data_IF_714141688373
#
_entry.id   IF_714141688373
#
_cell.length_a   1.000
_cell.length_b   1.000
_cell.length_c   1.000
_cell.angle_alpha   90.00
_cell.angle_beta   90.00
_cell.angle_gamma   90.00
#
_symmetry.space_group_name_H-M   'P 1'
#
loop_
_entity.id
_entity.type
_entity.pdbx_description
1 polymer ?
#
# COMPACT_ATOMS: atom_id res chain seq x y z
N UNK A 1 21.11 8.93 -20.77
CA UNK A 1 20.21 8.44 -19.40
C UNK A 1 19.48 9.84 -19.39
N UNK A 2 17.93 9.73 -18.57
CA UNK A 2 17.38 11.11 -18.63
C UNK A 2 17.63 11.75 -17.18
N UNK A 3 18.02 12.96 -17.26
CA UNK A 3 17.91 14.12 -16.56
C UNK A 3 17.37 13.88 -15.44
N UNK A 4 17.71 13.35 -14.18
CA UNK A 4 16.61 12.91 -12.98
C UNK A 4 15.74 14.09 -12.13
N UNK A 5 15.00 14.13 -11.09
CA UNK A 5 14.75 15.08 -10.76
C UNK A 5 15.20 15.54 -9.70
N UNK A 6 16.33 15.57 -8.81
CA UNK A 6 17.21 16.42 -8.68
C UNK A 6 17.87 16.87 -9.20
N UNK A 7 18.42 17.06 -10.48
CA UNK A 7 19.38 17.47 -11.17
C UNK A 7 18.09 18.55 -11.62
N UNK A 8 17.14 18.56 -12.24
CA UNK A 8 16.47 19.36 -13.03
C UNK A 8 16.02 20.67 -11.91
N UNK A 9 15.46 19.83 -10.30
CA UNK A 9 15.10 20.70 -9.25
C UNK A 9 16.48 21.50 -8.58
N UNK A 10 17.64 20.67 -9.07
CA UNK A 10 18.94 21.18 -8.54
C UNK A 10 19.45 22.63 -9.76
N UNK A 11 19.17 22.87 -10.76
CA UNK A 11 19.35 23.57 -11.65
C UNK A 11 18.39 25.35 -11.70
N UNK A 12 17.21 24.42 -11.29
CA UNK A 12 15.84 25.34 -10.74
C UNK A 12 16.68 26.31 -9.48
N UNK A 13 16.78 25.56 -8.69
CA UNK A 13 18.00 26.23 -7.53
C UNK A 13 18.62 27.30 -7.81
N UNK A 14 19.73 26.83 -8.44
CA UNK A 14 20.24 27.99 -9.17
C UNK A 14 19.91 29.00 -9.57
N UNK A 15 18.96 28.83 -10.65
CA UNK A 15 18.33 29.80 -11.54
C UNK A 15 18.36 30.97 -10.48
N UNK A 16 16.91 30.16 -9.47
CA UNK A 16 16.31 31.28 -8.92
C UNK A 16 17.41 32.00 -7.99
N UNK A 17 18.74 31.23 -6.98
CA UNK A 17 19.78 32.01 -6.55
C UNK A 17 20.28 33.16 -7.18
N UNK A 18 20.28 32.87 -8.67
CA UNK A 18 21.06 34.04 -9.87
C UNK A 18 20.05 35.02 -9.67
N UNK A 19 18.98 34.63 -9.78
CA UNK A 19 17.83 35.66 -9.32
C UNK A 19 17.68 36.65 -8.40
N UNK A 20 17.61 35.71 -7.44
CA UNK A 20 17.82 36.89 -6.45
C UNK A 20 19.10 37.58 -6.17
N UNK A 21 20.27 36.94 -6.25
CA UNK A 21 21.43 37.96 -6.66
C UNK A 21 21.26 39.11 -7.20
N UNK A 22 20.87 38.77 -8.19
CA UNK A 22 20.43 39.74 -9.35
C UNK A 22 19.64 41.01 -9.10
N UNK A 23 18.13 40.49 -8.33
CA UNK A 23 17.31 41.63 -8.01
C UNK A 23 17.83 42.41 -6.97
N UNK A 24 18.66 41.58 -5.63
CA UNK A 24 19.18 42.16 -4.63
C UNK A 24 20.11 43.39 -4.63
N UNK A 25 21.44 43.00 -5.52
CA UNK A 25 21.95 44.37 -6.41
C UNK A 25 21.32 45.16 -7.04
N UNK A 26 20.48 45.08 -7.49
CA UNK A 26 19.43 46.20 -8.61
C UNK A 26 18.68 46.99 -7.73
N UNK A 27 18.78 47.01 -6.54
CA UNK A 27 18.33 47.55 -5.28
C UNK A 27 16.72 46.91 -4.89
N UNK A 28 15.78 46.19 -5.08
CA UNK A 28 14.94 44.76 -5.16
C UNK A 28 14.98 44.19 -4.00
N UNK A 29 15.35 44.55 -3.28
CA UNK A 29 15.59 43.49 -1.58
C UNK A 29 14.53 42.51 -1.30
N UNK A 30 12.98 43.23 -1.58
CA UNK A 30 11.92 43.07 -0.89
C UNK A 30 11.19 41.87 -1.81
N UNK A 31 11.64 42.33 -3.01
CA UNK A 31 11.27 41.37 -4.26
C UNK A 31 12.23 39.76 -4.58
N UNK A 32 13.51 40.35 -3.90
CA UNK A 32 14.11 39.39 -4.21
C UNK A 32 14.13 37.96 -2.81
N UNK A 33 13.32 38.12 -1.79
CA UNK A 33 12.97 37.42 -0.70
C UNK A 33 12.28 35.93 -0.95
N UNK A 34 11.74 35.74 -1.97
CA UNK A 34 10.32 34.89 -2.78
C UNK A 34 11.40 33.93 -3.79
N UNK A 35 12.39 34.56 -4.29
CA UNK A 35 13.69 33.86 -5.29
C UNK A 35 14.23 32.86 -4.30
N UNK A 36 15.25 33.99 -3.16
CA UNK A 36 15.89 33.04 -2.43
C UNK A 36 15.40 31.93 -1.52
N UNK A 37 13.90 32.01 -0.76
CA UNK A 37 13.51 30.82 -0.57
C UNK A 37 12.80 29.65 -1.44
N UNK A 38 12.23 30.02 -2.73
CA UNK A 38 12.20 29.05 -3.75
C UNK A 38 13.45 28.53 -4.14
N UNK A 39 14.63 29.22 -3.86
CA UNK A 39 15.45 28.56 -4.21
C UNK A 39 16.55 27.54 -3.09
N UNK A 40 15.79 28.05 -1.47
CA UNK A 40 16.56 27.26 -0.85
C UNK A 40 15.77 25.54 -0.69
N UNK A 41 14.27 26.31 -0.57
CA UNK A 41 13.69 25.11 -1.05
C UNK A 41 13.77 24.22 -2.18
N UNK A 42 14.33 24.25 -3.33
CA UNK A 42 14.17 23.64 -4.16
C UNK A 42 16.38 22.99 -4.05
N UNK A 43 16.90 23.42 -3.63
CA UNK A 43 17.84 22.80 -3.21
C UNK A 43 17.74 21.87 -1.90
N UNK A 44 17.23 21.73 -1.25
CA UNK A 44 16.77 20.90 -0.04
C UNK A 44 16.07 19.53 -0.86
N UNK A 45 15.30 20.06 -1.88
CA UNK A 45 14.19 18.64 -2.37
C UNK A 45 15.24 17.81 -3.85
N UNK A 46 16.40 18.82 -4.19
CA UNK A 46 17.20 18.36 -4.60
C UNK A 46 18.21 17.10 -4.16
N UNK A 47 18.68 17.61 -3.04
CA UNK A 47 19.46 16.92 -2.00
C UNK A 47 18.47 15.55 -1.93
N UNK A 48 17.40 16.06 -1.09
CA UNK A 48 16.83 14.69 -0.50
C UNK A 48 15.85 13.92 -1.98
N UNK A 49 15.72 14.09 -2.58
CA UNK A 49 15.73 13.23 -4.24
C UNK A 49 16.98 12.69 -4.93
N UNK A 50 18.39 13.44 -4.57
CA UNK A 50 19.33 12.49 -4.89
C UNK A 50 19.10 11.18 -4.62
N UNK A 51 20.01 10.14 -5.58
CA UNK A 51 19.99 8.72 -5.13
C UNK A 51 20.93 7.90 -4.19
N UNK A 52 21.77 9.03 -3.69
CA UNK A 52 22.61 8.83 -2.67
C UNK A 52 21.87 9.06 -1.07
N UNK A 53 20.78 9.63 -1.22
CA UNK A 53 20.42 10.44 0.22
C UNK A 53 19.02 9.93 0.44
N UNK A 54 18.03 9.56 -1.07
CA UNK A 54 16.27 9.23 -0.82
C UNK A 54 15.67 9.57 0.19
N UNK A 55 15.73 10.57 0.87
CA UNK A 55 14.30 10.90 1.92
C UNK A 55 13.21 11.78 1.70
N UNK A 56 12.88 10.63 0.93
CA UNK A 56 11.10 11.04 0.81
C UNK A 56 10.32 11.69 1.47
N UNK A 57 10.59 11.16 3.30
CA UNK A 57 10.07 11.88 4.77
C UNK A 57 10.20 13.43 4.51
N UNK A 58 11.03 13.90 3.67
CA UNK A 58 11.27 15.53 3.97
C UNK A 58 10.24 16.12 3.78
N UNK A 59 9.09 15.88 2.65
CA UNK A 59 8.05 16.93 2.80
C UNK A 59 6.91 16.29 4.37
N UNK A 60 7.13 15.61 5.37
CA UNK A 60 6.64 15.18 6.24
C UNK A 60 5.12 14.60 6.03
N UNK A 61 4.68 14.21 5.06
CA UNK A 61 3.97 13.53 4.76
C UNK A 61 3.37 12.30 5.77
N UNK A 62 2.57 12.55 6.39
CA UNK A 62 1.56 11.41 7.64
C UNK A 62 1.50 10.25 6.20
N UNK A 63 1.05 8.84 7.68
CA UNK A 63 0.97 7.59 7.32
C UNK A 63 -0.39 7.92 6.54
N UNK A 64 -1.10 8.45 6.98
CA UNK A 64 -2.80 8.53 6.32
C UNK A 64 -2.83 9.61 5.32
N UNK A 65 -1.99 10.03 4.67
CA UNK A 65 -1.50 10.88 3.26
C UNK A 65 -1.75 12.05 3.47
N UNK A 66 -1.75 12.65 4.80
CA UNK A 66 -2.10 14.12 5.16
C UNK A 66 -0.63 15.07 5.28
N UNK A 67 -0.70 16.45 5.20
CA UNK A 67 0.41 17.29 5.48
C UNK A 67 0.08 17.89 6.50
N UNK A 68 0.99 17.78 7.57
CA UNK A 68 1.27 18.86 8.84
C UNK A 68 1.34 20.59 8.40
N UNK A 69 0.66 21.45 8.71
CA UNK A 69 0.32 22.70 8.35
C UNK A 69 2.34 23.23 8.34
N UNK A 70 3.14 22.68 9.24
CA UNK A 70 4.44 23.23 8.93
C UNK A 70 5.22 22.90 7.63
N UNK A 71 4.64 21.88 7.09
CA UNK A 71 5.00 21.28 5.68
C UNK A 71 4.68 21.75 4.87
N UNK A 72 2.98 22.63 4.79
CA UNK A 72 2.29 23.18 3.80
C UNK A 72 2.98 23.96 3.42
N UNK A 73 3.05 24.77 4.69
CA UNK A 73 3.96 26.15 4.73
C UNK A 73 5.58 26.56 4.25
N UNK A 74 6.15 25.23 4.24
CA UNK A 74 7.58 25.77 4.01
C UNK A 74 7.68 24.59 2.72
N UNK A 75 7.10 23.79 2.41
CA UNK A 75 6.93 23.39 1.10
C UNK A 75 6.38 23.56 0.23
N UNK A 76 4.98 24.58 0.45
CA UNK A 76 4.47 25.42 -0.45
C UNK A 76 4.82 25.61 -1.53
N UNK A 77 5.63 26.26 -2.31
CA UNK A 77 6.70 26.72 -3.31
C UNK A 77 6.52 25.09 -4.36
N UNK A 78 6.73 24.33 -4.08
CA UNK A 78 7.00 23.08 -4.05
C UNK A 78 5.92 22.10 -4.65
N UNK A 79 5.01 21.88 -3.28
CA UNK A 79 3.72 21.16 -3.54
C UNK A 79 2.95 21.60 -4.11
N UNK A 80 2.44 22.83 -4.22
CA UNK A 80 1.67 23.73 -5.10
C UNK A 80 2.06 23.47 -6.86
N UNK A 81 3.56 23.81 -6.69
CA UNK A 81 3.74 23.47 -8.28
C UNK A 81 3.77 22.24 -8.60
N UNK A 82 4.18 21.49 -8.13
CA UNK A 82 3.50 19.90 -8.46
C UNK A 82 2.16 19.18 -9.19
N UNK A 83 1.32 19.64 -7.84
CA UNK A 83 0.29 19.73 -7.89
C UNK A 83 -0.79 20.19 -9.17
N UNK A 84 -0.17 21.54 -9.16
CA UNK A 84 -0.70 22.37 -10.32
C UNK A 84 0.05 21.85 -11.84
N UNK A 85 1.03 21.68 -11.49
CA UNK A 85 1.83 20.92 -12.92
C UNK A 85 1.22 19.73 -13.16
N UNK A 86 0.87 18.69 -12.21
CA UNK A 86 0.08 17.34 -12.56
C UNK A 86 -1.62 17.62 -12.51
N UNK A 87 -1.94 18.87 -12.38
CA UNK A 87 -3.49 18.97 -13.01
C UNK A 87 -3.50 19.22 -14.13
N UNK A 88 -2.63 20.65 -14.30
CA UNK A 88 -2.06 20.66 -16.28
C UNK A 88 -1.78 19.77 -17.36
N UNK A 89 -0.83 19.08 -16.39
CA UNK A 89 -0.75 17.88 -17.37
C UNK A 89 -1.39 16.60 -17.88
N UNK A 90 -2.54 16.36 -16.94
CA UNK A 90 -3.73 15.43 -17.21
C UNK A 90 -4.43 16.55 -17.88
N UNK A 91 -5.09 18.03 -17.72
CA UNK A 91 -5.45 18.14 -19.20
C UNK A 91 -5.51 17.86 -20.27
N UNK A 92 -3.57 18.03 -20.28
CA UNK A 92 -3.63 18.05 -22.13
C UNK A 92 -3.13 16.47 -22.08
N UNK A 93 -2.97 15.53 -21.51
CA UNK A 93 -2.90 13.76 -21.59
C UNK A 93 -3.96 13.90 -22.19
N UNK A 94 -5.51 13.39 -21.98
CA UNK A 94 -6.64 13.09 -22.09
C UNK A 94 -6.13 11.40 -21.62
N UNK A 95 -5.30 11.09 -20.52
CA UNK A 95 -5.46 9.97 -20.32
C UNK A 95 -6.41 9.02 -18.79
N UNK A 96 -7.19 8.39 -18.84
CA UNK A 96 -8.17 7.56 -17.69
C UNK A 96 -7.37 8.09 -16.52
N UNK A 97 -8.25 8.32 -15.49
CA UNK A 97 -7.29 8.55 -14.40
C UNK A 97 -6.66 7.10 -13.60
N UNK A 98 -7.61 5.88 -14.30
CA UNK A 98 -7.00 4.53 -13.48
C UNK A 98 -7.25 3.64 -15.22
N UNK A 99 -6.72 2.36 -14.99
CA UNK A 99 -6.94 1.23 -15.51
C UNK A 99 -7.43 0.23 -14.58
N UNK A 100 -8.82 -0.51 -15.13
CA UNK A 100 -8.61 -2.06 -14.64
C UNK A 100 -7.81 -2.68 -14.87
N UNK A 101 -6.99 -3.43 -13.95
CA UNK A 101 -6.01 -4.56 -14.81
C UNK A 101 -6.70 -5.74 -14.39
N UNK A 102 -7.19 -6.42 -13.48
CA UNK A 102 -8.59 -7.61 -13.65
C UNK A 102 -9.22 -7.28 -12.54
N UNK A 103 -10.12 -8.16 -11.78
CA UNK A 103 -11.48 -8.09 -10.80
C UNK A 103 -10.74 -7.68 -9.84
N UNK A 104 -11.67 -6.27 -9.44
CA UNK A 104 -11.12 -5.88 -8.50
C UNK A 104 -9.46 -5.02 -8.13
N UNK A 105 -8.64 -5.16 -9.62
CA UNK A 105 -7.82 -4.29 -8.94
C UNK A 105 -7.05 -3.15 -10.47
N UNK A 106 -6.72 -2.13 -9.45
CA UNK A 106 -6.68 -1.03 -10.42
C UNK A 106 -5.20 -0.28 -10.13
N UNK A 107 -4.69 0.37 -11.14
CA UNK A 107 -3.39 1.35 -11.04
C UNK A 107 -3.85 2.94 -11.71
N UNK A 108 -3.24 3.65 -11.26
CA UNK A 108 -3.56 4.89 -11.77
C UNK A 108 -2.42 6.32 -11.28
N UNK A 109 -2.99 7.18 -11.65
CA UNK A 109 -2.45 8.46 -11.56
C UNK A 109 -3.52 8.98 -10.16
N UNK A 110 -3.09 10.18 -9.17
CA UNK A 110 -3.41 10.94 -8.22
C UNK A 110 -5.00 10.89 -8.60
N UNK A 111 -5.76 10.53 -7.88
CA UNK A 111 -7.35 11.29 -7.50
C UNK A 111 -7.81 12.26 -6.73
N UNK A 112 -7.72 13.32 -8.22
CA UNK A 112 -8.49 14.80 -7.55
C UNK A 112 -9.23 15.26 -6.94
N UNK A 113 -10.32 13.95 -6.89
CA UNK A 113 -11.52 14.00 -6.65
C UNK A 113 -12.59 12.69 -6.41
N UNK A 114 -13.31 12.74 -6.11
CA UNK A 114 -14.42 11.36 -5.87
C UNK A 114 -14.37 10.34 -7.35
N UNK A 115 -14.89 11.40 -8.34
CA UNK A 115 -15.60 10.55 -9.13
C UNK A 115 -13.48 9.74 -10.36
N UNK A 116 -12.66 10.21 -9.80
CA UNK A 116 -11.36 9.41 -10.17
C UNK A 116 -11.23 8.19 -9.28
N UNK A 117 -11.73 8.03 -8.65
CA UNK A 117 -11.79 6.42 -7.79
C UNK A 117 -12.24 5.51 -8.60
N UNK A 118 -11.47 4.28 -8.62
CA UNK A 118 -12.32 3.11 -8.78
C UNK A 118 -13.75 2.72 -8.16
N UNK A 119 -14.65 1.99 -8.74
CA UNK A 119 -15.83 1.79 -7.98
C UNK A 119 -15.63 0.82 -6.66
N UNK A 120 -16.19 0.62 -5.47
CA UNK A 120 -16.67 -0.28 -4.97
C UNK A 120 -15.39 -0.23 -3.92
N UNK A 121 -15.80 0.98 -3.52
CA UNK A 121 -14.72 1.77 -2.28
C UNK A 121 -13.28 1.00 -2.24
N UNK A 122 -12.68 1.23 -2.83
CA UNK A 122 -10.85 1.16 -3.20
C UNK A 122 -10.09 1.10 -1.86
N UNK A 123 -9.19 0.01 -1.28
CA UNK A 123 -8.53 -0.09 -0.41
C UNK A 123 -7.25 0.47 -1.42
N UNK A 124 -6.51 1.56 -0.92
CA UNK A 124 -5.77 2.45 -1.89
C UNK A 124 -4.38 2.54 -1.70
N UNK A 125 -3.94 2.51 -2.07
CA UNK A 125 -2.20 2.34 -2.04
C UNK A 125 -1.43 3.86 -2.64
N UNK A 126 -0.63 5.08 -1.85
CA UNK A 126 0.02 5.73 -2.68
C UNK A 126 0.99 6.20 -2.36
N UNK A 127 1.98 5.26 -3.44
CA UNK A 127 3.17 5.72 -4.21
C UNK A 127 3.68 7.29 -3.85
N UNK A 128 3.57 8.11 -3.84
CA UNK A 128 3.79 9.45 -3.61
C UNK A 128 4.14 10.04 -2.34
N UNK A 129 5.02 11.02 -2.32
CA UNK A 129 5.97 11.72 -1.09
C UNK A 129 5.06 13.28 -1.32
N UNK A 130 4.78 13.32 -2.62
CA UNK A 130 4.53 14.92 -2.82
C UNK A 130 3.13 15.16 -3.41
N UNK A 131 2.03 14.30 -3.28
CA UNK A 131 0.69 14.41 -3.72
C UNK A 131 0.18 14.21 -1.86
N UNK A 132 -1.30 15.08 -1.50
CA UNK A 132 -1.70 14.57 -0.26
C UNK A 132 -3.12 13.86 -0.69
N UNK A 133 -3.39 13.28 0.31
CA UNK A 133 -4.56 12.14 0.36
C UNK A 133 -5.71 13.77 0.07
N UNK A 134 -6.77 13.19 -0.52
CA UNK A 134 -7.82 14.32 -0.41
C UNK A 134 -8.91 13.94 0.49
N UNK A 135 -9.26 14.92 1.75
CA UNK A 135 -9.86 14.85 2.87
C UNK A 135 -11.44 13.87 2.10
N UNK A 136 -11.96 13.90 1.25
CA UNK A 136 -13.01 13.50 0.54
C UNK A 136 -12.73 12.00 0.93
N UNK A 137 -11.60 11.21 1.01
CA UNK A 137 -11.57 10.07 1.41
C UNK A 137 -11.39 9.78 2.90
N UNK A 138 -11.11 10.40 3.64
CA UNK A 138 -10.49 10.26 5.14
C UNK A 138 -11.90 9.33 5.48
N UNK A 139 -11.70 8.46 6.53
CA UNK A 139 -12.81 7.54 7.11
C UNK A 139 -13.06 6.30 6.42
N UNK A 140 -13.47 7.18 4.77
CA UNK A 140 -13.94 5.65 3.67
C UNK A 140 -13.46 4.87 3.35
N UNK A 141 -12.33 4.89 3.17
CA UNK A 141 -11.18 4.06 2.25
C UNK A 141 -9.91 3.87 3.01
N UNK A 142 -9.82 2.72 3.56
CA UNK A 142 -8.36 2.09 3.95
C UNK A 142 -7.59 2.51 2.67
N UNK A 143 -6.38 2.77 3.74
CA UNK A 143 -5.29 3.68 2.63
C UNK A 143 -3.77 3.15 3.62
N UNK A 144 -2.71 3.08 2.36
CA UNK A 144 -1.21 2.71 2.92
C UNK A 144 -0.34 4.07 2.06
N UNK A 145 0.42 4.91 2.72
CA UNK A 145 0.94 5.55 1.79
C UNK A 145 2.63 4.68 1.82
N UNK A 146 3.07 4.87 0.60
CA UNK A 146 4.51 4.56 0.38
C UNK A 146 5.20 5.89 -0.39
N UNK A 147 5.61 6.33 0.59
CA UNK A 147 6.20 7.45 0.12
C UNK A 147 7.45 7.59 -0.69
N UNK A 148 7.57 7.87 -1.71
CA UNK A 148 8.43 8.00 -3.27
C UNK A 148 8.66 9.33 -4.00
N UNK A 149 9.53 9.97 -4.00
CA UNK A 149 10.00 10.56 -4.64
C UNK A 149 9.87 10.65 -6.23
N UNK A 150 9.02 11.34 -6.83
CA UNK A 150 9.14 11.17 -8.53
C UNK A 150 10.23 10.80 -9.46
N UNK A 151 10.06 10.04 -9.97
CA UNK A 151 11.42 9.41 -10.71
C UNK A 151 12.14 8.32 -9.74
N UNK A 152 12.26 8.12 -8.31
CA UNK A 152 12.62 7.05 -7.78
C UNK A 152 11.41 5.97 -8.28
N UNK A 153 12.22 4.95 -7.07
CA UNK A 153 11.30 3.70 -7.02
C UNK A 153 10.86 3.24 -5.74
N UNK A 154 9.90 2.97 -5.11
CA UNK A 154 9.51 2.18 -3.89
C UNK A 154 11.08 1.22 -3.65
N UNK A 155 11.39 0.93 -2.16
CA UNK A 155 12.30 -0.30 -1.79
C UNK A 155 11.76 -1.24 -1.81
N UNK A 156 12.58 -2.32 -1.83
CA UNK A 156 12.11 -3.77 -2.23
C UNK A 156 10.89 -4.03 -0.61
N UNK A 157 11.40 -3.85 0.60
CA UNK A 157 10.46 -3.85 1.43
C UNK A 157 9.34 -2.87 1.53
N UNK A 158 9.53 -1.46 1.23
CA UNK A 158 8.03 -1.07 1.08
C UNK A 158 7.28 -1.84 -0.07
N UNK A 159 7.73 -2.44 -1.43
CA UNK A 159 6.72 -3.48 -2.36
C UNK A 159 6.18 -4.37 -1.41
N UNK A 160 7.27 -5.07 -0.43
CA UNK A 160 6.78 -5.77 0.19
C UNK A 160 5.53 -6.02 1.50
N UNK A 161 5.81 -4.74 1.87
CA UNK A 161 4.52 -4.08 2.95
C UNK A 161 3.43 -3.86 2.28
N UNK A 162 3.26 -2.95 0.97
CA UNK A 162 2.31 -2.55 0.19
C UNK A 162 1.56 -3.84 0.06
N UNK A 163 2.28 -4.74 -0.86
CA UNK A 163 2.11 -6.25 -1.76
C UNK A 163 1.25 -6.78 -0.66
N UNK A 164 1.61 -6.84 0.50
CA UNK A 164 1.37 -7.78 1.55
C UNK A 164 -0.32 -7.51 2.23
N UNK A 165 -0.17 -6.01 2.25
CA UNK A 165 -1.49 -5.27 2.39
C UNK A 165 -2.30 -5.12 1.51
N UNK A 166 -1.94 -4.93 0.23
CA UNK A 166 -3.13 -5.17 -0.94
C UNK A 166 -3.62 -6.60 -0.94
N UNK A 167 -2.68 -7.98 -0.44
CA UNK A 167 -3.00 -9.47 -0.68
C UNK A 167 -4.42 -9.23 0.39
N UNK A 168 -4.29 -9.10 2.02
CA UNK A 168 -4.96 -8.95 2.33
C UNK A 168 -6.41 -8.17 2.20
N UNK A 169 -6.55 -7.02 1.86
CA UNK A 169 -7.64 -6.64 1.52
C UNK A 169 -8.04 -7.05 0.14
N UNK A 170 -7.63 -7.97 -0.66
CA UNK A 170 -8.31 -8.60 -1.48
C UNK A 170 -8.88 -9.78 -1.36
N UNK A 171 -8.04 -10.39 -0.14
CA UNK A 171 -9.03 -11.33 0.34
C UNK A 171 -10.39 -11.09 1.27
N UNK A 172 -10.48 -10.23 1.81
CA UNK A 172 -11.49 -9.22 2.17
C UNK A 172 -12.80 -8.89 0.80
N UNK A 173 -12.31 -9.39 -0.23
CA UNK A 173 -12.81 -9.11 -1.47
C UNK A 173 -13.01 -7.35 -1.46
N UNK A 174 -12.52 -6.67 -0.69
CA UNK A 174 -11.90 -5.51 -1.18
C UNK A 174 -11.33 -4.70 -2.54
N UNK A 175 -11.58 -4.19 -3.40
CA UNK A 175 -10.95 -3.60 -4.58
C UNK A 175 -9.69 -3.13 -4.02
N UNK A 176 -8.59 -3.04 -4.85
CA UNK A 176 -6.98 -1.71 -4.76
C UNK A 176 -6.81 -1.45 -5.92
N UNK A 177 -6.70 0.22 -5.73
CA UNK A 177 -6.18 0.71 -6.30
C UNK A 177 -4.68 1.29 -5.75
N UNK A 178 -4.16 1.35 -6.58
CA UNK A 178 -2.47 1.70 -6.53
C UNK A 178 -2.42 2.68 -7.50
N UNK A 179 -1.96 4.35 -6.73
CA UNK A 179 -1.86 5.11 -7.82
C UNK A 179 0.06 6.14 -7.18
N UNK A 180 0.51 7.02 -8.45
CA UNK A 180 0.89 7.78 -8.12
C UNK A 180 0.89 8.89 -8.73
N UNK A 181 1.87 9.53 -9.01
CA UNK A 181 1.29 11.76 -9.83
C UNK A 181 0.39 10.83 -11.38
N UNK A 182 0.98 10.00 -12.44
CA UNK A 182 0.58 9.93 -13.33
C UNK A 182 0.22 8.35 -13.92
N UNK A 183 0.67 7.04 -12.79
CA UNK A 183 0.17 5.93 -12.84
C UNK A 183 1.37 5.39 -13.87
N UNK A 184 2.89 5.56 -14.09
CA UNK A 184 3.88 5.32 -14.97
C UNK A 184 4.65 4.77 -14.17
N UNK A 185 4.61 4.68 -13.39
CA UNK A 185 6.33 4.16 -12.44
C UNK A 185 6.64 4.00 -11.38
N UNK A 186 6.28 4.51 -10.19
CA UNK A 186 6.30 4.01 -8.76
C UNK A 186 5.04 2.89 -8.36
N UNK A 187 3.45 3.18 -8.92
CA UNK A 187 2.63 2.22 -8.45
C UNK A 187 2.45 1.44 -9.92
N UNK A 188 3.03 1.36 -10.68
CA UNK A 188 3.66 0.18 -11.67
C UNK A 188 4.26 -0.36 -11.30
N UNK A 189 5.47 -0.20 -10.36
CA UNK A 189 6.19 -1.27 -9.67
C UNK A 189 5.50 -2.26 -8.52
N UNK A 190 5.22 -1.54 -7.56
CA UNK A 190 4.07 -2.03 -6.40
C UNK A 190 2.94 -3.07 -7.40
N UNK A 191 2.40 -2.64 -8.46
CA UNK A 191 0.99 -3.25 -8.90
C UNK A 191 1.88 -4.83 -9.76
N UNK A 192 3.14 -4.58 -10.46
CA UNK A 192 3.76 -5.63 -10.72
C UNK A 192 3.97 -6.80 -9.99
N UNK A 193 4.96 -6.41 -8.59
CA UNK A 193 4.97 -7.06 -7.42
C UNK A 193 3.38 -7.63 -6.44
N UNK A 194 2.35 -7.22 -6.68
CA UNK A 194 0.83 -7.39 -6.39
C UNK A 194 0.46 -8.30 -7.24
N UNK A 195 0.56 -8.39 -8.98
CA UNK A 195 0.07 -9.22 -9.97
C UNK A 195 0.74 -11.05 -9.59
N UNK A 196 2.29 -10.62 -9.50
CA UNK A 196 3.34 -11.58 -9.35
C UNK A 196 2.28 -12.02 -7.57
N UNK A 197 2.36 -11.71 -6.68
CA UNK A 197 2.26 -12.38 -5.40
C UNK A 197 0.91 -12.51 -5.36
N UNK A 198 -0.10 -12.63 -6.46
CA UNK A 198 -1.30 -13.18 -6.29
C UNK A 198 -1.50 -14.46 -7.49
N UNK A 199 -0.66 -14.51 -7.81
CA UNK A 199 -0.39 -15.63 -9.04
C UNK A 199 -0.91 -15.05 -10.34
N UNK A 200 -1.18 -14.21 -10.81
CA UNK A 200 -1.49 -12.98 -11.75
C UNK A 200 -0.68 -13.18 -12.91
N UNK A 201 0.47 -13.31 -12.18
CA UNK A 201 1.80 -13.52 -13.66
C UNK A 201 2.79 -14.18 -12.72
N UNK A 202 3.75 -14.65 -13.74
CA UNK A 202 4.36 -15.55 -13.13
C UNK A 202 5.68 -14.49 -12.54
N UNK A 203 6.34 -13.23 -13.21
CA UNK A 203 7.25 -12.79 -13.09
C UNK A 203 7.10 -11.57 -13.08
N UNK A 204 7.31 -10.25 -12.67
CA UNK A 204 7.21 -9.11 -12.76
C UNK A 204 7.40 -8.68 -14.16
N UNK A 205 8.36 -9.31 -14.91
CA UNK A 205 8.58 -8.57 -16.40
C UNK A 205 7.27 -9.08 -17.32
N UNK A 206 6.32 -10.05 -17.17
CA UNK A 206 4.85 -10.78 -17.29
C UNK A 206 4.38 -9.78 -16.65
N UNK A 207 3.95 -9.40 -16.04
CA UNK A 207 3.25 -8.41 -14.69
C UNK A 207 3.17 -7.07 -15.45
N UNK A 208 4.42 -6.64 -15.73
CA UNK A 208 4.40 -5.52 -16.38
C UNK A 208 4.01 -5.07 -18.32
N UNK A 209 4.11 -6.44 -19.06
CA UNK A 209 3.50 -6.46 -19.94
C UNK A 209 1.56 -6.60 -20.22
N UNK A 210 0.85 -7.47 -18.92
CA UNK A 210 -0.03 -7.58 -18.95
C UNK A 210 -0.83 -6.09 -18.41
N UNK A 211 0.28 -5.01 -17.55
CA UNK A 211 -0.24 -4.10 -17.05
C UNK A 211 -0.31 -3.02 -18.69
N UNK A 212 0.40 -2.90 -19.45
CA UNK A 212 1.10 -2.39 -20.28
C UNK A 212 -0.56 -2.31 -21.56
N UNK A 213 -0.31 -3.48 -21.38
CA UNK A 213 -1.87 -3.73 -22.50
C UNK A 213 -3.31 -3.51 -22.21
N UNK A 214 -3.51 -3.16 -20.76
CA UNK A 214 -4.52 -1.89 -20.02
C UNK A 214 -4.03 -0.75 -20.20
N UNK A 215 -3.10 -0.12 -20.11
CA UNK A 215 -1.92 1.21 -19.68
C UNK A 215 -1.09 1.14 -20.46
N UNK A 216 -1.61 1.68 -21.55
CA UNK A 216 -0.14 1.75 -22.66
C UNK A 216 1.49 2.74 -22.63
N UNK A 217 0.52 3.78 -21.94
CA UNK A 217 1.79 4.71 -21.37
C UNK A 217 2.38 4.73 -20.03
N UNK A 218 2.62 3.45 -19.84
CA UNK A 218 3.31 3.02 -18.68
C UNK A 218 4.95 2.95 -19.11
N UNK A 219 5.83 3.75 -18.07
CA UNK A 219 7.09 3.47 -18.22
C UNK A 219 8.03 3.90 -16.82
N UNK A 220 7.91 2.49 -16.73
CA UNK A 220 8.83 1.76 -15.61
C UNK A 220 10.48 2.17 -16.14
N UNK A 221 11.12 2.82 -15.16
CA UNK A 221 12.64 3.26 -15.72
C UNK A 221 13.61 1.96 -14.92
N UNK A 222 15.20 2.38 -15.32
CA UNK A 222 15.80 1.01 -14.43
C UNK A 222 15.89 1.10 -13.24
N UNK A 223 15.74 2.37 -12.33
CA UNK A 223 15.48 1.93 -10.82
C UNK A 223 14.50 0.86 -10.28
N UNK A 224 13.09 1.12 -11.20
CA UNK A 224 12.00 0.63 -10.64
C UNK A 224 12.24 -1.41 -11.09
N UNK A 225 12.56 -1.48 -11.96
CA UNK A 225 13.42 -2.84 -12.71
C UNK A 225 14.32 -3.48 -11.72
N UNK A 226 15.41 -2.72 -10.97
CA UNK A 226 16.19 -3.39 -10.08
C UNK A 226 15.53 -2.98 -9.07
N UNK A 227 14.63 -2.59 -8.37
CA UNK A 227 13.92 -2.92 -6.96
C UNK A 227 12.75 -4.12 -6.86
N UNK A 228 12.03 -3.99 -8.43
CA UNK A 228 11.61 -5.27 -8.93
C UNK A 228 12.33 -6.75 -8.48
N UNK A 229 13.83 -6.45 -9.16
CA UNK A 229 14.02 -8.08 -9.21
C UNK A 229 15.43 -7.88 -8.27
N UNK A 230 15.40 -6.75 -7.24
CA UNK A 230 15.87 -7.25 -5.92
C UNK A 230 14.52 -7.91 -4.94
N UNK A 231 13.52 -7.25 -4.67
CA UNK A 231 12.22 -7.57 -4.41
C UNK A 231 12.05 -9.34 -4.56
N UNK A 232 11.96 -9.67 -5.91
CA UNK A 232 11.87 -10.95 -6.61
C UNK A 232 12.68 -12.18 -5.92
N UNK A 233 13.76 -11.67 -5.39
CA UNK A 233 14.98 -12.19 -4.76
C UNK A 233 14.81 -13.02 -3.33
N UNK A 234 14.29 -11.84 -2.58
CA UNK A 234 13.97 -12.35 -1.71
C UNK A 234 12.75 -13.24 -1.65
N UNK A 235 11.66 -13.08 -2.12
CA UNK A 235 10.69 -13.92 -2.62
C UNK A 235 11.04 -15.68 -3.41
N UNK A 236 12.25 -15.99 -3.65
CA UNK A 236 12.95 -16.75 -4.12
C UNK A 236 13.71 -17.58 -3.45
N UNK A 237 14.30 -16.90 -2.14
CA UNK A 237 15.08 -17.72 -1.18
C UNK A 237 13.59 -18.12 0.40
N UNK A 238 12.76 -17.54 0.10
CA UNK A 238 12.03 -18.17 0.88
C UNK A 238 11.59 -20.03 0.53
N UNK A 239 11.26 -20.88 1.41
CA UNK A 239 11.59 -21.99 0.74
C UNK A 239 10.26 -22.72 0.36
N UNK A 240 10.54 -22.89 -0.96
CA UNK A 240 9.12 -23.91 -1.14
C UNK A 240 9.10 -25.32 -0.40
N UNK A 241 7.96 -25.15 0.05
CA UNK A 241 7.76 -26.22 0.88
C UNK A 241 7.20 -27.82 0.30
N UNK A 242 7.97 -28.28 -0.72
CA UNK A 242 8.47 -29.32 -1.62
C UNK A 242 7.94 -30.80 -1.07
N UNK A 243 7.29 -31.00 0.26
CA UNK A 243 6.64 -32.19 1.08
C UNK A 243 6.12 -32.74 -0.16
N UNK A 244 6.89 -34.29 -0.78
CA UNK A 244 6.11 -34.22 -1.89
C UNK A 244 5.99 -35.87 -0.94
N UNK A 245 4.37 -35.64 -0.19
CA UNK A 245 3.83 -36.83 0.41
C UNK A 245 3.00 -37.66 -0.68
N UNK A 246 3.65 -38.96 -0.63
CA UNK A 246 3.28 -40.43 -1.16
C UNK A 246 1.82 -40.29 -0.42
N UNK A 247 0.73 -40.45 -1.29
CA UNK A 247 -0.48 -41.05 -0.72
C UNK A 247 -0.42 -42.44 -1.27
N UNK A 248 -0.11 -43.34 -0.42
CA UNK A 248 -0.34 -45.09 -0.57
C UNK A 248 -2.35 -44.99 -0.47
N UNK A 249 -2.53 -45.64 -1.82
CA UNK A 249 -3.84 -46.53 -2.03
C UNK A 249 -4.79 -46.99 -0.34
N UNK A 250 -5.83 -46.33 0.11
CA UNK A 250 -6.67 -47.06 0.97
C UNK A 250 -7.87 -46.83 0.17
N UNK A 251 -8.34 -48.32 -0.29
CA UNK A 251 -9.72 -48.30 -0.71
C UNK A 251 -10.96 -49.04 0.25
N UNK A 252 -11.88 -47.74 0.45
CA UNK A 252 -13.20 -48.27 1.01
C UNK A 252 -14.43 -48.55 0.35
N UNK A 253 -15.30 -49.49 -0.10
CA UNK A 253 -16.08 -49.58 -1.21
C UNK A 253 -17.43 -48.70 -1.02
N UNK A 254 -18.09 -48.78 -2.80
CA UNK A 254 -19.02 -48.22 -2.51
C UNK A 254 -20.63 -49.58 -2.91
N UNK A 255 -21.53 -49.66 -1.72
CA UNK A 255 -22.73 -50.09 -2.17
C UNK A 255 -24.05 -49.90 -0.99
N UNK A 256 -24.66 -48.72 -1.67
CA UNK A 256 -26.20 -49.37 -1.92
C UNK A 256 -27.07 -48.66 -1.97
N UNK A 257 -28.69 -49.04 -2.90
CA UNK A 257 -29.56 -48.20 -3.97
C UNK A 257 -30.67 -47.97 -3.08
N UNK A 258 -31.31 -47.36 -3.94
CA UNK A 258 -32.88 -46.80 -3.98
C UNK A 258 -33.83 -46.44 -2.66
N UNK A 259 -34.38 -45.34 -3.05
CA UNK A 259 -35.63 -44.95 -2.25
C UNK A 259 -35.75 -43.75 -1.61
N UNK A 260 -37.60 -42.93 -2.23
CA UNK A 260 -38.04 -42.91 -2.79
C UNK A 260 -38.87 -42.05 -2.71
N UNK A 261 -39.90 -41.31 -3.74
CA UNK A 261 -40.91 -40.49 -4.49
C UNK A 261 -42.14 -40.26 -3.22
N UNK A 262 -42.70 -39.61 -3.26
CA UNK A 262 -43.43 -38.50 -4.04
C UNK A 262 -43.78 -37.05 -3.63
N UNK A 263 -44.18 -36.41 -5.19
CA UNK A 263 -44.34 -35.06 -5.91
C UNK A 263 -45.92 -34.56 -4.61
N UNK A 264 -45.19 -33.09 -4.98
CA UNK A 264 -46.80 -32.27 -4.58
C UNK A 264 -46.69 -31.24 -5.92
N UNK A 265 -47.76 -30.87 -6.46
CA UNK A 265 -48.15 -29.85 -7.65
C UNK A 265 -48.00 -28.04 -6.91
N UNK A 266 -48.19 -26.90 -7.20
CA UNK A 266 -48.43 -26.50 -8.61
C UNK A 266 -48.15 -25.22 -8.68
N UNK A 267 -47.84 -24.34 -9.91
CA UNK A 267 -49.48 -24.16 -11.04
C UNK A 267 -48.22 -22.97 -12.28
N UNK A 268 -48.75 -23.07 -12.99
CA UNK A 268 -48.36 -22.73 -14.28
C UNK A 268 -48.61 -20.42 -14.53
N UNK A 269 -47.95 -19.95 -14.92
CA UNK A 269 -47.90 -19.17 -15.76
C UNK A 269 -47.64 -18.76 -17.34
N UNK A 270 -48.43 -18.30 -18.55
CA UNK A 270 -47.81 -18.79 -19.58
C UNK A 270 -47.17 -17.52 -20.04
N UNK A 271 -46.22 -17.82 -21.41
CA UNK A 271 -45.82 -17.44 -22.57
C UNK A 271 -46.73 -16.56 -23.13
N UNK A 272 -45.96 -15.08 -23.94
CA UNK A 272 -45.59 -15.10 -25.23
C UNK A 272 -44.92 -14.93 -25.75
N UNK A 273 -44.22 -15.52 -26.91
CA UNK A 273 -43.07 -15.11 -27.87
C UNK A 273 -42.76 -14.03 -29.06
N UNK A 274 -42.37 -13.24 -29.09
CA UNK A 274 -41.67 -12.73 -30.48
C UNK A 274 -40.73 -12.19 -30.30
N UNK A 275 -39.16 -12.11 -31.05
CA UNK A 275 -38.43 -12.74 -32.49
C UNK A 275 -37.62 -13.16 -32.75
N UNK A 276 -36.85 -13.07 -33.95
CA UNK A 276 -35.58 -14.02 -33.93
C UNK A 276 -34.65 -12.71 -34.15
N UNK A 277 -33.29 -12.80 -33.55
CA UNK A 277 -32.20 -11.96 -34.35
C UNK A 277 -31.03 -13.09 -34.34
N UNK A 278 -30.45 -13.14 -35.54
CA UNK A 278 -29.14 -14.59 -35.35
C UNK A 278 -28.57 -13.58 -35.29
N UNK A 279 -27.26 -13.44 -34.60
CA UNK A 279 -25.60 -12.97 -34.59
C UNK A 279 -24.51 -14.35 -34.37
N UNK A 280 -23.54 -14.23 -35.08
CA UNK A 280 -22.99 -14.91 -35.21
C UNK A 280 -21.33 -14.39 -34.42
N UNK A 281 -21.17 -14.93 -32.87
CA UNK A 281 -19.32 -14.81 -32.49
C UNK A 281 -19.10 -15.87 -32.06
N UNK A 282 -17.82 -16.37 -32.22
CA UNK A 282 -17.08 -16.99 -31.76
C UNK A 282 -17.14 -17.53 -30.17
N UNK A 283 -17.10 -19.05 -29.84
CA UNK A 283 -16.78 -19.03 -28.46
C UNK A 283 -15.41 -19.29 -28.34
N UNK A 284 -14.91 -18.08 -27.52
CA UNK A 284 -13.87 -18.76 -27.29
C UNK A 284 -13.76 -19.12 -25.67
N UNK A 285 -13.53 -20.13 -25.55
CA UNK A 285 -13.64 -20.73 -24.29
C UNK A 285 -13.19 -20.72 -23.14
N UNK A 286 -14.69 -20.30 -21.67
CA UNK A 286 -14.21 -20.28 -20.50
C UNK A 286 -13.54 -21.18 -20.20
N UNK A 287 -12.50 -21.04 -19.50
CA UNK A 287 -11.69 -21.92 -18.84
C UNK A 287 -12.33 -21.81 -17.26
N UNK A 288 -13.11 -22.47 -16.83
CA UNK A 288 -13.54 -22.21 -15.36
C UNK A 288 -12.54 -21.79 -14.37
N UNK A 289 -12.77 -20.80 -13.48
CA UNK A 289 -11.61 -20.81 -12.49
C UNK A 289 -11.48 -21.10 -11.20
N UNK A 290 -11.09 -22.28 -11.30
CA UNK A 290 -10.36 -22.96 -10.48
C UNK A 290 -10.03 -22.40 -8.99
N UNK A 291 -10.87 -22.73 -7.72
CA UNK A 291 -10.35 -21.79 -6.66
C UNK A 291 -8.88 -21.93 -5.90
N UNK A 292 -8.64 -20.34 -5.81
CA UNK A 292 -7.05 -20.41 -5.20
C UNK A 292 -6.64 -21.26 -4.06
N UNK A 293 -6.00 -21.54 -3.95
CA UNK A 293 -5.24 -22.34 -2.36
C UNK A 293 -4.14 -21.36 -1.91
N UNK A 294 -4.81 -20.19 -1.08
CA UNK A 294 -3.35 -19.58 -0.70
C UNK A 294 -2.83 -20.27 0.34
N UNK A 295 -1.48 -20.28 0.31
CA UNK A 295 -0.16 -20.86 1.50
C UNK A 295 -0.63 -20.28 2.77
N UNK A 296 -1.03 -20.67 4.14
CA UNK A 296 -1.67 -19.93 5.22
C UNK A 296 -0.29 -19.47 5.70
N UNK A 297 0.10 -18.54 5.92
CA UNK A 297 1.23 -17.94 6.96
C UNK A 297 0.64 -18.56 8.19
N UNK A 298 1.92 -18.35 9.59
CA UNK A 298 1.20 -18.92 10.83
C UNK A 298 0.29 -17.60 11.08
N UNK A 299 -0.25 -18.27 12.09
CA UNK A 299 -1.01 -17.53 12.86
C UNK A 299 -1.49 -17.76 14.29
N UNK A 300 -1.20 -16.46 15.02
CA UNK A 300 -1.19 -16.90 16.19
C UNK A 300 -2.31 -15.84 17.37
N UNK A 301 -2.87 -16.68 18.48
CA UNK A 301 -3.95 -16.05 19.22
C UNK A 301 -3.01 -15.02 20.04
N UNK A 302 -3.69 -13.84 20.21
CA UNK A 302 -2.98 -12.65 21.09
C UNK A 302 -4.57 -12.44 21.60
N UNK A 303 -4.18 -12.42 23.20
CA UNK A 303 -5.23 -12.13 24.08
C UNK A 303 -4.60 -10.50 24.27
N UNK A 304 -5.99 -9.63 23.93
CA UNK A 304 -5.57 -8.08 24.92
C UNK A 304 -5.98 -8.03 25.85
N UNK A 305 -5.55 -7.56 26.79
CA UNK A 305 -6.46 -7.20 28.39
C UNK A 305 -6.39 -5.41 28.82
N UNK A 306 -7.44 -4.87 28.39
CA UNK A 306 -7.90 -3.43 28.90
C UNK A 306 -7.55 -3.57 30.02
N UNK A 307 -7.55 -2.28 30.63
CA UNK A 307 -7.74 -1.34 32.20
C UNK A 307 -8.75 -1.65 32.69
N UNK A 308 -9.85 -2.27 32.32
CA UNK A 308 -11.01 -2.40 33.06
C UNK A 308 -10.81 -4.15 32.86
N UNK A 309 -9.63 -4.87 32.81
CA UNK A 309 -10.02 -6.51 32.59
C UNK A 309 -10.97 -6.77 31.67
N UNK A 310 -11.04 -5.85 30.26
CA UNK A 310 -11.64 -6.19 29.04
C UNK A 310 -10.54 -7.30 28.46
N UNK A 311 -11.06 -8.92 27.73
CA UNK A 311 -10.36 -9.87 27.66
C UNK A 311 -10.81 -9.39 25.98
N UNK A 312 -10.17 -9.36 25.07
CA UNK A 312 -10.04 -9.46 24.08
C UNK A 312 -9.28 -10.33 23.57
N UNK A 313 -9.66 -11.71 22.53
CA UNK A 313 -9.03 -12.29 21.61
C UNK A 313 -8.90 -12.47 20.02
N UNK A 314 -7.98 -11.89 19.15
CA UNK A 314 -7.85 -11.67 18.04
C UNK A 314 -6.38 -12.95 17.13
N UNK A 315 -7.17 -13.61 16.32
CA UNK A 315 -6.29 -14.38 15.19
C UNK A 315 -5.10 -13.01 14.62
N UNK A 316 -3.46 -13.40 15.03
CA UNK A 316 -2.70 -12.26 14.37
C UNK A 316 -1.82 -13.38 13.78
N UNK A 317 -1.46 -12.99 12.14
CA UNK A 317 -0.72 -13.58 11.77
C UNK A 317 0.25 -12.98 12.05
N UNK A 318 1.39 -13.73 11.64
CA UNK A 318 2.90 -13.20 12.21
C UNK A 318 3.65 -12.19 11.23
N UNK A 319 2.92 -11.37 10.36
CA UNK A 319 3.35 -10.72 9.58
C UNK A 319 2.84 -9.06 9.13
N UNK A 320 1.89 -9.65 10.25
CA UNK A 320 0.95 -8.33 10.76
C UNK A 320 1.20 -7.47 11.93
N UNK A 321 1.44 -6.43 12.41
CA UNK A 321 1.48 -6.08 13.89
C UNK A 321 -0.17 -6.02 14.34
N UNK A 322 0.18 -6.39 15.98
CA UNK A 322 -0.47 -6.43 16.46
C UNK A 322 -1.98 -5.55 16.80
N UNK A 323 -1.20 -3.75 16.62
CA UNK A 323 -1.98 -2.59 16.42
C UNK A 323 -3.11 -2.91 15.41
N UNK A 324 -2.92 -3.44 14.15
CA UNK A 324 -3.57 -3.02 12.85
C UNK A 324 -4.36 -4.29 12.70
N UNK A 325 -4.02 -5.01 13.62
CA UNK A 325 -5.31 -6.47 13.48
C UNK A 325 -5.98 -6.13 14.68
N UNK A 326 -5.73 -5.47 15.88
CA UNK A 326 -6.53 -5.00 16.52
C UNK A 326 -7.71 -4.27 16.19
N UNK A 327 -7.25 -3.01 15.24
CA UNK A 327 -8.04 -2.23 14.67
C UNK A 327 -9.06 -2.89 13.31
N UNK A 328 -8.83 -3.55 12.66
CA UNK A 328 -9.07 -4.36 11.68
C UNK A 328 -10.15 -5.39 12.11
N UNK A 329 -10.06 -5.44 13.45
CA UNK A 329 -10.95 -6.10 14.18
C UNK A 329 -11.83 -5.60 15.35
N UNK A 330 -12.13 -4.22 15.09
CA UNK A 330 -12.82 -3.42 15.41
C UNK A 330 -12.73 -2.64 17.15
N UNK A 331 -11.23 -3.85 17.62
CA UNK A 331 -10.69 -2.68 18.73
C UNK A 331 -10.21 -1.54 18.95
N UNK A 332 -10.18 -0.53 19.74
CA UNK A 332 -9.60 0.47 20.03
C UNK A 332 -8.69 0.99 21.12
N UNK A 333 -7.32 0.60 20.59
CA UNK A 333 -6.05 0.71 21.29
C UNK A 333 -5.69 1.95 21.53
N UNK A 334 -4.39 2.69 22.52
CA UNK A 334 -4.06 3.62 22.14
C UNK A 334 -2.30 3.48 21.22
N UNK A 335 -2.51 4.49 20.86
CA UNK A 335 -1.67 4.67 19.38
C UNK A 335 -1.48 6.51 19.34
N UNK A 336 -0.58 6.91 18.68
CA UNK A 336 -0.12 8.23 18.20
C UNK A 336 0.85 8.28 16.86
N UNK A 337 2.40 7.31 17.30
CA UNK A 337 3.43 7.84 15.62
C UNK A 337 3.19 6.63 14.75
N UNK A 338 2.50 5.56 15.29
CA UNK A 338 2.83 4.29 14.85
C UNK A 338 3.86 3.78 14.27
N UNK A 339 4.94 3.98 14.52
CA UNK A 339 6.40 3.92 14.28
C UNK A 339 7.35 3.51 15.57
N UNK A 340 6.99 2.78 16.57
CA UNK A 340 7.68 2.32 17.90
C UNK A 340 8.59 3.57 18.34
N UNK A 341 8.48 4.95 18.26
CA UNK A 341 8.94 5.97 18.78
C UNK A 341 8.53 6.86 19.97
N UNK A 342 7.15 6.84 19.81
CA UNK A 342 6.63 7.90 21.09
C UNK A 342 5.80 7.07 22.13
N UNK A 343 6.10 5.61 22.79
CA UNK A 343 5.75 4.90 23.68
C UNK A 343 3.94 4.48 23.80
N UNK A 344 3.25 5.45 22.80
CA UNK A 344 1.40 5.17 23.49
C UNK A 344 0.72 4.20 23.25
N UNK A 345 1.62 3.06 22.35
CA UNK A 345 0.85 1.70 22.38
C UNK A 345 1.60 0.57 23.15
N UNK A 346 2.19 1.28 24.30
CA UNK A 346 2.45 0.84 25.28
C UNK A 346 2.09 -0.80 26.06
N UNK A 347 2.32 -1.99 25.84
CA UNK A 347 1.54 -2.85 26.55
C UNK A 347 2.64 -3.85 27.40
N UNK A 348 2.38 -4.83 27.92
CA UNK A 348 2.96 -5.83 28.72
C UNK A 348 2.83 -7.05 28.47
N UNK A 349 3.46 -7.76 28.15
CA UNK A 349 3.85 -9.12 27.11
C UNK A 349 3.89 -9.99 28.72
N UNK A 350 2.52 -10.36 29.23
CA UNK A 350 2.49 -11.94 30.30
C UNK A 350 2.87 -12.88 30.28
N UNK A 351 2.69 -13.07 28.53
CA UNK A 351 2.63 -14.42 28.07
C UNK A 351 3.00 -14.44 26.21
N UNK A 352 3.93 -15.54 26.61
CA UNK A 352 4.40 -15.78 24.52
C UNK A 352 5.66 -14.95 24.38
N UNK A 353 5.32 -14.63 22.86
CA UNK A 353 6.35 -13.91 22.17
C UNK A 353 6.19 -13.38 20.86
N UNK A 354 6.85 -11.55 21.16
CA UNK A 354 7.00 -11.21 20.38
C UNK A 354 8.38 -10.64 19.19
N UNK A 355 7.88 -10.07 18.13
CA UNK A 355 9.11 -9.62 17.27
C UNK A 355 8.89 -8.07 17.29
N UNK A 356 9.53 -7.39 18.08
CA UNK A 356 9.38 -5.31 17.91
C UNK A 356 11.06 -5.09 17.38
N UNK A 357 11.50 -5.21 16.28
CA UNK A 357 12.84 -5.05 16.47
C UNK A 357 13.07 -3.94 15.12
N UNK A 358 11.73 -3.27 15.03
CA UNK A 358 11.96 -2.07 14.69
C UNK A 358 11.71 -0.73 15.23
N UNK A 359 11.74 -1.26 16.55
CA UNK A 359 11.95 0.22 17.41
C UNK A 359 12.33 0.54 18.25
N UNK A 360 12.70 2.07 18.12
CA UNK A 360 13.70 2.29 18.98
C UNK A 360 13.54 3.32 20.40
N UNK A 361 12.48 3.23 20.53
CA UNK A 361 12.00 3.91 21.86
C UNK A 361 12.11 2.94 23.34
N UNK A 362 11.52 1.38 23.38
CA UNK A 362 12.32 0.44 24.44
C UNK A 362 13.50 0.75 24.48
N UNK A 363 14.31 0.22 25.80
CA UNK A 363 15.66 -0.17 25.79
C UNK A 363 15.82 -1.33 25.99
N UNK A 364 16.52 -2.03 25.74
CA UNK A 364 16.56 -4.12 25.92
C UNK A 364 16.46 -4.20 27.39
N UNK A 365 16.61 -3.33 28.46
CA UNK A 365 16.16 -3.50 29.91
C UNK A 365 14.61 -3.37 30.16
N UNK A 366 13.90 -2.92 29.22
CA UNK A 366 12.28 -2.32 29.03
C UNK A 366 11.99 -3.53 28.36
N UNK A 367 12.33 -4.33 27.64
CA UNK A 367 12.32 -5.43 26.37
C UNK A 367 12.33 -6.67 27.78
N UNK A 368 13.56 -6.74 28.00
CA UNK A 368 13.96 -8.40 28.83
C UNK A 368 12.63 -7.89 30.37
N UNK A 369 12.03 -7.13 30.67
CA UNK A 369 10.92 -6.83 31.55
C UNK A 369 9.49 -7.66 31.26
N UNK A 370 9.09 -7.37 29.85
CA UNK A 370 8.55 -7.78 29.15
C UNK A 370 7.43 -7.13 28.20
N UNK A 371 7.90 -5.24 28.19
CA UNK A 371 7.34 -4.30 27.77
C UNK A 371 7.51 -4.57 26.17
N UNK A 372 6.48 -4.03 25.68
CA UNK A 372 5.72 -4.06 24.25
C UNK A 372 5.26 -2.81 23.83
N UNK A 373 5.78 -3.01 22.09
CA UNK A 373 5.30 -1.62 21.27
C UNK A 373 3.75 -2.50 20.37
N UNK A 374 2.98 -2.14 20.63
CA UNK A 374 1.86 -3.09 20.03
C UNK A 374 1.58 -2.95 18.28
N UNK A 375 2.48 -1.13 18.24
CA UNK A 375 1.60 -0.36 16.80
C UNK A 375 3.04 -1.45 16.06
N UNK A 376 4.29 -1.68 16.68
CA UNK A 376 5.16 -2.47 16.10
C UNK A 376 5.61 -3.98 15.98
N UNK A 377 4.87 -4.78 17.05
CA UNK A 377 5.02 -5.97 17.40
C UNK A 377 4.29 -6.81 16.16
N UNK A 378 5.17 -7.88 16.20
CA UNK A 378 4.36 -8.76 14.72
C UNK A 378 4.56 -10.21 16.23
N UNK A 379 3.56 -11.42 16.09
CA UNK A 379 3.53 -11.92 17.24
C UNK A 379 4.59 -13.31 16.88
N UNK A 380 4.81 -13.95 17.29
CA UNK A 380 6.28 -15.29 17.06
C UNK A 380 5.48 -16.41 18.01
N UNK A 381 4.79 -16.37 18.96
CA UNK A 381 3.69 -17.43 19.49
C UNK A 381 2.32 -16.94 19.88
N UNK A 382 1.99 -17.50 20.32
CA UNK A 382 0.27 -17.35 21.11
C UNK A 382 0.25 -16.69 22.22
N UNK A 383 -0.34 -15.37 22.53
CA UNK A 383 0.25 -14.30 23.74
C UNK A 383 -0.47 -13.20 24.31
N UNK A 384 -0.33 -13.45 25.36
CA UNK A 384 -1.32 -12.19 26.24
C UNK A 384 -0.34 -10.88 26.92
N UNK A 385 -1.33 -9.81 26.22
CA UNK A 385 -0.76 -8.26 26.71
C UNK A 385 -1.58 -7.87 27.46
N UNK A 386 -1.20 -7.21 28.27
CA UNK A 386 -2.04 -5.82 29.11
C UNK A 386 -1.68 -4.88 28.16
N UNK A 387 -3.20 -3.99 28.11
CA UNK A 387 -2.51 -2.69 27.27
C UNK A 387 -2.81 -1.55 27.85
N UNK A 388 -2.83 -0.54 27.47
CA UNK A 388 -2.33 0.69 28.48
C UNK A 388 -1.42 1.30 29.54
N UNK A 389 -0.21 0.49 29.06
CA UNK A 389 0.72 0.72 29.90
C UNK A 389 2.00 1.52 29.57
N UNK A 390 1.24 2.56 28.98
CA UNK A 390 2.48 3.96 28.83
C UNK A 390 3.04 4.58 29.78
N UNK A 391 1.96 4.53 31.17
CA UNK A 391 2.43 5.44 32.04
C UNK A 391 3.52 4.63 33.18
N UNK A 392 3.46 3.10 33.00
CA UNK A 392 4.65 2.15 34.08
C UNK A 392 6.02 2.49 32.98
N UNK A 393 6.09 3.11 31.91
CA UNK A 393 6.98 3.58 31.01
C UNK A 393 7.84 5.08 31.71
N UNK A 394 6.94 6.05 31.95
CA UNK A 394 7.50 7.07 32.46
C UNK A 394 7.77 7.40 33.71
N UNK A 395 7.26 6.15 34.71
CA UNK A 395 7.85 6.00 36.17
C UNK A 395 8.53 4.85 36.83
#
# INVERSE_FOLDING_TARGET
MGVGISVLIGLKSVTLFILFATLKNNGYPLLSIPCLYASLISFLISLASNPSINLPILLGKNSDGTFPIWSLVMFSPYLYFVRGFSALRRMFSGEPPYSKICEGIYVGGWPCSLDKLPPGNPAIIDCTCEMPRMLEFTGNHAFLCVPTWDTRAPQPADIEVAVKWACRKRAQNIPVFIHCAYGHGRSVAVMCALLVALGLAEDWKNAEKLIKEKRPYIRMNALHRKALEEWSKDRLSSPKSGARCNMSTVSVPSSCLLKGVPSAKSSAFTRPQLSSIKSISKAFGFKSFSKFKVSAMAAYNVKLIGPDDNENEIEVPEDQYILDTAEDAGMELPYSCRAGTCGTCAGYLSSGSVDQSEGSFLNESLIEKGYVLTCISHPRADCVIHTHKQDELMN
#
